data_IF_262604247949
#
_entry.id   IF_262604247949
#
_cell.length_a   1.000
_cell.length_b   1.000
_cell.length_c   1.000
_cell.angle_alpha   90.00
_cell.angle_beta   90.00
_cell.angle_gamma   90.00
#
_symmetry.space_group_name_H-M   'P 1'
#
loop_
_entity.id
_entity.type
_entity.pdbx_description
1 polymer ?
#
# COMPACT_ATOMS: atom_id res chain seq x y z
N UNK A 1 -7.09 1.99 -17.79
CA UNK A 1 -7.73 2.81 -16.29
C UNK A 1 -6.70 3.32 -15.39
N UNK A 2 -5.18 2.83 -15.30
CA UNK A 2 -4.55 3.41 -14.12
C UNK A 2 -4.16 4.77 -14.59
N UNK A 3 -4.13 5.24 -15.94
CA UNK A 3 -4.03 6.33 -16.42
C UNK A 3 -5.30 7.57 -16.67
N UNK A 4 -6.58 7.42 -16.14
CA UNK A 4 -7.22 7.61 -16.64
C UNK A 4 -7.36 9.00 -15.81
N UNK A 5 -7.28 10.03 -16.28
CA UNK A 5 -6.90 11.72 -15.69
C UNK A 5 -8.58 11.93 -15.13
N UNK A 6 -9.54 11.29 -15.29
CA UNK A 6 -10.36 11.57 -14.43
C UNK A 6 -10.76 11.03 -13.12
N UNK A 7 -10.04 10.04 -12.71
CA UNK A 7 -9.91 9.26 -11.56
C UNK A 7 -9.53 10.32 -10.82
N UNK A 8 -10.19 10.20 -9.74
CA UNK A 8 -9.64 10.76 -8.23
C UNK A 8 -9.96 10.45 -7.00
N UNK A 9 -9.12 10.45 -6.02
CA UNK A 9 -9.42 9.73 -4.51
C UNK A 9 -10.30 10.72 -3.87
N UNK A 10 -10.86 11.89 -4.02
CA UNK A 10 -11.81 12.86 -3.85
C UNK A 10 -13.32 12.55 -3.30
N UNK A 11 -14.00 11.18 -3.97
CA UNK A 11 -15.53 10.61 -4.13
C UNK A 11 -15.05 9.97 -2.70
N UNK A 12 -13.73 9.12 -2.58
CA UNK A 12 -13.84 7.98 -1.38
C UNK A 12 -13.15 9.13 0.12
N UNK A 13 -12.44 10.11 -0.39
CA UNK A 13 -12.35 11.14 0.93
C UNK A 13 -13.52 11.35 1.71
N UNK A 14 -14.11 12.23 0.62
CA UNK A 14 -15.54 12.80 1.36
C UNK A 14 -16.41 11.96 1.73
N UNK A 15 -16.11 10.67 1.39
CA UNK A 15 -17.36 9.80 1.92
C UNK A 15 -17.06 9.03 3.57
N UNK A 16 -15.79 9.75 3.89
CA UNK A 16 -15.20 9.56 5.29
C UNK A 16 -15.76 9.82 6.03
N UNK A 17 -16.01 8.53 7.87
CA UNK A 17 -16.87 8.61 8.52
C UNK A 17 -15.92 9.08 10.02
N UNK A 18 -14.66 8.50 9.65
CA UNK A 18 -13.71 8.71 11.02
C UNK A 18 -12.74 10.12 10.79
N UNK A 19 -12.09 10.28 11.21
CA UNK A 19 -10.91 11.49 11.15
C UNK A 19 -11.30 11.88 9.79
N UNK A 20 -12.67 13.04 9.86
CA UNK A 20 -13.21 13.69 9.06
C UNK A 20 -12.36 14.61 8.87
N UNK A 21 -12.17 15.74 9.79
CA UNK A 21 -11.53 16.70 9.81
C UNK A 21 -9.62 16.10 8.60
N UNK A 22 -9.05 15.37 9.01
CA UNK A 22 -7.94 14.77 8.30
C UNK A 22 -8.09 14.46 6.97
N UNK A 23 -9.20 13.77 6.83
CA UNK A 23 -9.55 13.55 5.32
C UNK A 23 -9.90 15.19 4.37
N UNK A 24 -10.15 15.92 5.12
CA UNK A 24 -11.29 17.01 5.13
C UNK A 24 -9.98 17.38 4.32
N UNK A 25 -8.86 17.55 5.21
CA UNK A 25 -7.46 18.56 5.26
C UNK A 25 -6.79 17.62 3.79
N UNK A 26 -6.72 16.62 3.24
CA UNK A 26 -6.25 15.84 2.59
C UNK A 26 -6.78 16.12 0.96
N UNK A 27 -8.44 16.60 1.06
CA UNK A 27 -9.47 17.23 0.33
C UNK A 27 -8.65 18.63 -0.55
N UNK A 28 -7.64 19.01 0.19
CA UNK A 28 -7.49 20.48 -0.01
C UNK A 28 -6.51 20.48 -1.41
N UNK A 29 -7.29 21.49 -2.38
CA UNK A 29 -6.66 21.62 -3.82
C UNK A 29 -5.43 20.95 -4.31
N UNK A 30 -4.26 21.66 -3.31
CA UNK A 30 -2.73 21.30 -3.17
C UNK A 30 -2.16 20.44 -2.81
N UNK A 31 -3.19 19.59 -2.51
CA UNK A 31 -2.55 18.58 -1.89
C UNK A 31 -3.18 17.14 -2.10
N UNK A 32 -4.94 17.47 -2.71
CA UNK A 32 -5.72 16.35 -3.45
C UNK A 32 -4.73 15.53 -4.94
N UNK A 33 -3.80 16.52 -5.62
CA UNK A 33 -3.32 16.28 -7.13
C UNK A 33 -2.35 15.44 -6.57
N UNK A 34 -1.24 15.02 -5.43
CA UNK A 34 -0.39 14.64 -5.03
C UNK A 34 -0.81 13.37 -3.96
N UNK A 35 -2.08 13.21 -3.60
CA UNK A 35 -2.74 12.20 -3.08
C UNK A 35 -3.34 11.42 -4.04
N UNK A 36 -3.79 11.68 -5.50
CA UNK A 36 -3.79 10.94 -6.64
C UNK A 36 -2.92 10.47 -7.05
N UNK A 37 -1.78 10.88 -7.30
CA UNK A 37 -0.84 10.70 -8.10
C UNK A 37 -0.36 9.22 -6.94
N UNK A 38 0.31 9.49 -5.27
CA UNK A 38 0.77 8.43 -4.18
C UNK A 38 -0.23 7.25 -4.65
N UNK A 39 -1.31 7.67 -4.67
CA UNK A 39 -2.35 6.30 -4.63
C UNK A 39 -2.78 5.13 -5.84
N UNK A 40 -2.54 5.93 -7.44
CA UNK A 40 -2.72 5.49 -8.56
C UNK A 40 -0.82 4.50 -8.41
N UNK A 41 0.00 5.62 -8.83
CA UNK A 41 1.15 5.26 -8.87
C UNK A 41 1.74 4.13 -7.72
N UNK A 42 1.51 4.20 -6.21
CA UNK A 42 1.52 3.56 -4.93
C UNK A 42 1.23 2.73 -5.55
N UNK A 43 0.15 2.00 -5.55
CA UNK A 43 -0.53 0.79 -5.01
C UNK A 43 -0.02 0.21 -6.70
N UNK A 44 0.27 0.58 -7.78
CA UNK A 44 0.80 0.12 -9.29
C UNK A 44 2.38 -0.38 -8.30
N UNK A 45 3.00 0.17 -8.07
CA UNK A 45 3.82 -0.09 -7.44
C UNK A 45 4.43 -1.17 -6.33
N UNK A 46 3.57 -0.88 -5.51
CA UNK A 46 3.41 -2.23 -4.81
C UNK A 46 2.49 -3.22 -5.08
N UNK A 47 1.89 -3.16 -6.28
CA UNK A 47 1.42 -4.58 -6.99
C UNK A 47 2.58 -5.08 -7.81
N UNK A 48 3.54 -4.32 -8.77
CA UNK A 48 4.55 -4.45 -9.20
C UNK A 48 5.86 -5.06 -8.80
N UNK A 49 5.86 -4.95 -7.38
CA UNK A 49 6.58 -5.10 -6.38
C UNK A 49 6.65 -7.13 -5.95
N UNK A 50 5.09 -6.65 -5.66
CA UNK A 50 4.31 -8.39 -5.03
C UNK A 50 4.44 -9.19 -6.16
N UNK A 51 4.58 -9.08 -7.49
CA UNK A 51 3.96 -9.99 -8.39
C UNK A 51 5.64 -10.50 -9.00
N UNK A 52 6.20 -9.60 -8.80
CA UNK A 52 7.94 -9.49 -9.65
C UNK A 52 8.39 -10.57 -7.88
N UNK A 53 8.11 -10.20 -7.13
CA UNK A 53 8.79 -10.79 -5.84
C UNK A 53 10.07 -9.65 -5.33
N UNK A 54 10.31 -8.62 -6.40
CA UNK A 54 11.16 -7.87 -6.11
C UNK A 54 10.83 -6.04 -5.35
N UNK A 55 11.39 -6.23 -4.14
CA UNK A 55 11.38 -4.84 -2.78
C UNK A 55 10.30 -5.29 -2.07
N UNK A 56 10.17 -6.99 -2.21
CA UNK A 56 8.70 -7.35 -1.34
C UNK A 56 8.60 -6.50 -0.16
N UNK A 57 9.48 -6.73 0.54
CA UNK A 57 9.46 -5.99 2.25
C UNK A 57 8.83 -4.70 1.80
N UNK A 58 9.91 -3.97 1.60
CA UNK A 58 9.29 -2.47 1.26
C UNK A 58 7.85 -2.13 0.52
N UNK A 59 7.82 -2.93 -0.01
CA UNK A 59 6.72 -2.42 -0.82
C UNK A 59 5.38 -3.44 -0.14
N UNK A 60 5.17 -4.78 0.68
CA UNK A 60 4.58 -4.84 1.55
C UNK A 60 4.57 -3.92 3.02
N UNK A 61 5.44 -3.25 3.38
CA UNK A 61 5.02 -1.72 4.33
C UNK A 61 4.48 -0.85 4.03
N UNK A 62 4.61 -0.76 2.62
CA UNK A 62 3.91 0.35 2.00
C UNK A 62 2.24 0.41 2.13
N UNK A 63 2.44 -1.34 1.11
CA UNK A 63 1.39 -1.29 1.13
C UNK A 63 -0.23 -1.63 2.06
N UNK A 64 0.41 -1.94 3.23
CA UNK A 64 0.12 -2.43 4.38
C UNK A 64 -0.47 -1.00 5.19
N UNK A 65 0.91 0.31 4.80
CA UNK A 65 0.37 1.20 5.70
C UNK A 65 -0.62 2.10 4.75
N UNK A 66 -0.90 1.51 3.25
CA UNK A 66 -1.93 2.11 2.51
C UNK A 66 -3.43 1.09 2.74
N UNK A 67 -3.24 0.27 2.65
CA UNK A 67 -4.69 -0.31 3.64
C UNK A 67 -5.05 -0.17 5.01
N UNK A 68 -4.46 0.37 5.64
CA UNK A 68 -4.55 0.88 7.46
C UNK A 68 -5.54 2.40 6.93
N UNK A 69 -4.70 2.85 6.17
CA UNK A 69 -5.15 4.84 5.40
C UNK A 69 -6.35 4.31 4.78
N UNK A 70 -6.85 3.49 3.72
CA UNK A 70 -7.90 3.42 3.35
C UNK A 70 -9.10 2.80 4.93
N UNK A 71 -9.00 1.59 5.74
CA UNK A 71 -9.98 1.54 6.38
C UNK A 71 -10.71 2.45 7.10
N UNK A 72 -10.16 3.13 7.45
CA UNK A 72 -10.31 4.64 8.61
C UNK A 72 -11.43 4.98 7.54
N UNK A 73 -11.73 5.60 6.73
CA UNK A 73 -12.71 6.26 6.17
C UNK A 73 -13.81 5.75 5.80
N UNK A 74 -14.13 4.51 5.59
CA UNK A 74 -14.99 3.28 5.42
C UNK A 74 -15.64 3.01 7.04
N UNK A 75 -15.02 3.08 7.96
CA UNK A 75 -15.28 2.57 9.40
C UNK A 75 -16.32 3.27 9.94
N UNK A 76 -17.73 3.21 10.22
CA UNK A 76 -17.95 3.61 11.07
C UNK A 76 -18.46 2.76 11.97
N UNK A 77 -17.79 3.23 13.55
CA UNK A 77 -17.24 2.10 14.38
C UNK A 77 -18.85 1.60 15.22
N UNK A 78 -18.82 0.29 15.38
CA UNK A 78 -17.82 -0.92 15.26
C UNK A 78 -17.90 -1.49 13.75
N UNK A 79 -18.36 -0.92 12.78
CA UNK A 79 -19.01 -1.43 11.40
C UNK A 79 -18.46 -0.74 10.60
N UNK A 80 -17.04 -1.63 9.60
CA UNK A 80 -16.76 -0.82 8.25
C UNK A 80 -17.59 -0.86 7.43
N UNK A 81 -18.42 -2.02 7.22
CA UNK A 81 -19.54 -2.29 6.60
C UNK A 81 -20.69 -3.24 6.42
N UNK A 82 -21.62 -3.06 6.77
CA UNK A 82 -22.91 -3.96 6.93
C UNK A 82 -22.80 -5.17 7.06
N UNK A 83 -21.84 -5.90 6.62
CA UNK A 83 -21.69 -7.60 7.07
C UNK A 83 -20.64 -7.78 7.75
N UNK A 84 -19.58 -6.73 8.06
CA UNK A 84 -18.63 -7.19 9.09
C UNK A 84 -18.58 -6.43 10.14
N UNK A 85 -18.10 -6.81 11.17
CA UNK A 85 -17.26 -6.50 12.47
C UNK A 85 -16.08 -6.27 13.06
N UNK A 86 -15.47 -4.86 12.40
CA UNK A 86 -14.27 -4.27 12.70
C UNK A 86 -13.21 -5.00 12.08
N UNK A 87 -13.44 -6.56 11.51
CA UNK A 87 -12.54 -6.87 10.73
C UNK A 87 -13.01 -6.68 8.89
N UNK A 88 -12.97 -6.05 7.97
CA UNK A 88 -12.40 -6.07 6.30
C UNK A 88 -11.92 -6.53 5.77
N UNK A 89 -11.69 -6.35 4.49
CA UNK A 89 -10.80 -6.98 3.50
C UNK A 89 -9.76 -6.01 3.61
N UNK A 90 -9.42 -5.20 3.99
CA UNK A 90 -8.21 -3.86 3.97
C UNK A 90 -7.35 -4.14 5.42
N UNK A 91 -7.94 -4.56 6.45
CA UNK A 91 -7.43 -5.24 7.42
C UNK A 91 -6.72 -6.62 7.23
N UNK A 92 -7.18 -7.76 6.42
CA UNK A 92 -7.39 -8.92 6.26
C UNK A 92 -5.73 -9.01 4.98
N UNK A 93 -5.72 -7.71 4.02
CA UNK A 93 -4.78 -7.62 3.22
C UNK A 93 -3.83 -6.80 3.53
N UNK A 94 -3.94 -5.93 4.68
CA UNK A 94 -2.39 -5.17 6.03
C UNK A 94 -2.20 -6.69 6.65
N UNK A 95 -3.06 -7.30 6.98
CA UNK A 95 -1.98 -8.76 8.05
C UNK A 95 -1.16 -9.31 6.78
N UNK A 96 -1.56 -9.67 5.74
CA UNK A 96 -1.33 -10.60 4.45
C UNK A 96 0.20 -9.96 4.43
N UNK A 97 0.19 -8.84 4.08
CA UNK A 97 1.35 -7.76 3.52
C UNK A 97 2.18 -8.05 4.53
N UNK A 98 2.02 -7.77 5.73
CA UNK A 98 2.95 -7.66 7.10
C UNK A 98 3.49 -9.52 6.71
N UNK A 99 3.27 -9.94 6.87
CA UNK A 99 3.27 -11.89 6.92
C UNK A 99 4.43 -11.77 5.35
N UNK A 100 4.21 -11.12 4.59
CA UNK A 100 4.98 -11.48 3.06
C UNK A 100 6.60 -10.66 3.54
N UNK A 101 6.26 -9.62 4.35
CA UNK A 101 7.54 -8.93 4.57
C UNK A 101 8.14 -9.45 5.62
N UNK A 102 7.32 -10.18 6.51
CA UNK A 102 8.28 -11.26 7.69
C UNK A 102 8.98 -12.18 6.66
N UNK A 103 8.15 -12.92 5.99
CA UNK A 103 8.52 -14.35 5.88
C UNK A 103 9.86 -13.89 4.89
N UNK A 104 10.21 -12.72 4.08
CA UNK A 104 10.83 -12.25 3.30
C UNK A 104 10.63 -13.10 1.99
N UNK A 105 9.30 -13.10 1.66
CA UNK A 105 8.63 -13.83 0.62
C UNK A 105 9.47 -14.08 -0.76
N UNK A 106 10.12 -12.54 -1.28
CA UNK A 106 10.88 -12.20 -2.31
C UNK A 106 11.78 -13.35 -2.69
N UNK A 107 12.54 -13.57 -1.60
CA UNK A 107 13.49 -14.63 -1.73
C UNK A 107 13.27 -15.90 -2.24
N UNK A 108 12.14 -16.60 -2.01
CA UNK A 108 11.28 -17.57 -1.73
C UNK A 108 11.37 -18.06 -3.13
N UNK A 109 9.99 -16.70 -3.47
CA UNK A 109 9.27 -17.24 -5.08
C UNK A 109 9.75 -15.84 -6.20
N UNK A 110 10.45 -14.99 -5.20
CA UNK A 110 10.60 -13.84 -6.07
C UNK A 110 11.84 -14.18 -7.00
N UNK A 111 12.15 -12.66 -7.50
CA UNK A 111 13.46 -12.65 -8.53
C UNK A 111 14.43 -12.09 -7.50
N UNK A 112 14.20 -11.62 -6.18
CA UNK A 112 15.13 -10.98 -4.95
C UNK A 112 16.22 -11.88 -4.99
N UNK A 113 16.19 -12.96 -4.84
CA UNK A 113 17.31 -13.91 -5.36
C UNK A 113 18.20 -13.42 -6.00
N UNK A 114 17.54 -13.95 -7.14
CA UNK A 114 18.40 -13.60 -8.40
C UNK A 114 19.08 -11.79 -8.35
N UNK A 115 18.52 -10.62 -8.35
CA UNK A 115 18.60 -9.45 -8.15
C UNK A 115 19.69 -10.03 -6.71
N UNK A 116 20.18 -9.96 -5.57
CA UNK A 116 21.17 -10.65 -5.01
C UNK A 116 22.22 -10.81 -5.59
N UNK A 117 22.55 -11.62 -6.61
CA UNK A 117 23.21 -12.37 -7.06
C UNK A 117 24.38 -11.28 -7.81
N UNK A 118 23.45 -10.12 -8.30
CA UNK A 118 24.45 -8.68 -8.91
C UNK A 118 25.10 -8.28 -8.24
N UNK A 119 26.09 -7.49 -8.87
CA UNK A 119 27.36 -7.32 -8.90
C UNK A 119 26.82 -5.58 -8.15
N UNK A 120 25.77 -4.90 -8.79
CA UNK A 120 25.18 -3.91 -8.14
C UNK A 120 24.42 -4.24 -6.53
N UNK A 121 23.53 -4.95 -6.17
CA UNK A 121 23.21 -5.24 -5.04
C UNK A 121 24.38 -5.83 -4.10
N UNK A 122 25.13 -6.56 -4.13
CA UNK A 122 26.54 -7.13 -3.31
C UNK A 122 27.29 -5.36 -2.96
N UNK A 123 27.03 -4.70 -3.84
CA UNK A 123 28.12 -3.08 -3.66
C UNK A 123 26.86 -2.38 -2.53
N UNK A 124 25.84 -2.64 -2.70
CA UNK A 124 25.53 -1.74 -1.50
C UNK A 124 24.29 -2.37 -0.86
N UNK A 125 25.14 -2.76 0.83
CA UNK A 125 24.44 -3.84 1.53
C UNK A 125 23.21 -3.09 2.01
N UNK A 126 23.12 -1.43 2.23
CA UNK A 126 21.60 -0.93 2.62
C UNK A 126 20.78 -1.72 1.54
N UNK A 127 20.56 -1.77 0.15
CA UNK A 127 19.79 -2.08 -0.87
C UNK A 127 19.50 -3.74 -0.18
N UNK A 128 20.76 -4.55 -0.18
CA UNK A 128 20.60 -5.77 0.28
C UNK A 128 19.17 -5.80 1.69
N UNK A 129 19.23 -5.11 2.66
CA UNK A 129 18.26 -4.95 3.57
C UNK A 129 17.30 -4.78 3.64
N UNK A 130 16.59 -3.51 2.12
CA UNK A 130 15.71 -3.30 1.84
C UNK A 130 14.72 -4.25 0.80
N UNK A 131 15.92 -4.85 -0.01
CA UNK A 131 15.28 -6.34 -0.38
C UNK A 131 14.59 -7.27 0.09
N UNK A 132 15.21 -7.46 1.50
CA UNK A 132 14.60 -8.90 2.35
C UNK A 132 15.65 -9.54 3.28
#
# INVERSE_FOLDING_TARGET
KVLNPEWSAAGYLKGAKTFVGFYEWLLQPNILPSINFLNEWGLTLVGISLILGLFVRLGSIFGAALMVLYYFPILNFPYPNPYTFLIDDHIIYALVMILLATLRAGRVWGLENWCSSLPICSRYPKLRNLLG
#
